data_IF_726034378815
#
_entry.id   IF_726034378815
#
_cell.length_a   1.000
_cell.length_b   1.000
_cell.length_c   1.000
_cell.angle_alpha   90.00
_cell.angle_beta   90.00
_cell.angle_gamma   90.00
#
_symmetry.space_group_name_H-M   'P 1'
#
loop_
_entity.id
_entity.type
_entity.pdbx_description
1 polymer ?
#
# COMPACT_ATOMS: atom_id res chain seq x y z
N UNK A 1 29.48 3.53 7.79
CA UNK A 1 28.44 3.91 8.35
C UNK A 1 28.01 2.47 8.63
N UNK A 2 27.00 2.78 10.29
CA UNK A 2 26.62 1.64 10.88
C UNK A 2 24.84 2.19 10.11
N UNK A 3 23.76 0.73 10.46
CA UNK A 3 22.22 0.85 10.00
C UNK A 3 21.47 1.58 11.55
N UNK A 4 21.30 2.39 11.51
CA UNK A 4 20.58 2.53 12.65
C UNK A 4 19.15 1.58 13.44
N UNK A 5 18.29 1.38 11.61
CA UNK A 5 17.63 0.28 11.60
C UNK A 5 17.61 -0.20 10.12
N UNK A 6 17.26 -1.47 10.59
CA UNK A 6 17.04 -2.70 9.42
C UNK A 6 15.71 -3.56 9.77
N UNK A 7 15.29 -4.46 8.80
CA UNK A 7 14.70 -5.18 8.50
C UNK A 7 13.26 -4.69 7.91
N UNK A 8 13.29 -3.32 7.71
CA UNK A 8 11.51 -2.45 7.28
C UNK A 8 11.38 -3.17 6.38
N UNK A 9 10.08 -3.19 5.90
CA UNK A 9 9.36 -3.29 4.24
C UNK A 9 9.97 -2.49 3.11
N UNK A 10 10.77 -2.87 1.99
CA UNK A 10 11.41 -2.03 1.30
C UNK A 10 11.94 -2.91 -0.05
N UNK A 11 11.06 -2.48 -0.95
CA UNK A 11 10.83 -3.30 -2.27
C UNK A 11 9.81 -3.57 -3.05
N UNK A 12 9.36 -3.68 -4.39
CA UNK A 12 8.16 -3.59 -5.31
C UNK A 12 8.18 -2.42 -5.77
N UNK A 13 6.84 -1.73 -5.66
CA UNK A 13 6.95 -0.65 -6.64
C UNK A 13 7.06 0.93 -5.73
N UNK A 14 7.68 0.80 -4.15
CA UNK A 14 7.50 1.71 -3.76
C UNK A 14 8.35 1.37 -2.41
N UNK A 15 9.10 2.15 -1.89
CA UNK A 15 10.18 1.54 -1.09
C UNK A 15 10.03 2.65 0.32
N UNK A 16 11.33 2.68 1.00
CA UNK A 16 11.14 3.37 2.65
C UNK A 16 11.73 5.19 1.94
N UNK A 17 10.41 5.71 2.20
CA UNK A 17 10.86 7.38 1.82
C UNK A 17 11.97 8.14 2.44
N UNK A 18 11.17 9.49 2.27
CA UNK A 18 11.82 10.47 2.77
C UNK A 18 11.89 10.41 4.29
N UNK A 19 12.47 11.14 5.43
CA UNK A 19 12.62 11.28 6.72
C UNK A 19 12.56 12.80 7.20
N UNK A 20 11.39 12.96 7.96
CA UNK A 20 11.57 14.04 8.78
C UNK A 20 11.83 13.99 10.63
N UNK A 21 12.04 15.57 11.12
CA UNK A 21 12.30 15.22 12.80
C UNK A 21 11.16 16.20 13.07
N UNK A 22 10.54 15.66 14.02
CA UNK A 22 9.27 16.16 14.71
C UNK A 22 9.97 16.95 15.93
N UNK A 23 8.81 18.02 16.20
CA UNK A 23 9.09 18.95 17.16
C UNK A 23 8.97 18.13 18.69
N UNK A 24 9.10 16.69 18.86
CA UNK A 24 9.52 16.31 19.81
C UNK A 24 10.66 15.24 19.81
N UNK A 25 11.46 15.30 19.01
CA UNK A 25 13.16 14.88 19.11
C UNK A 25 12.46 13.37 17.97
N UNK A 26 11.81 13.14 17.56
CA UNK A 26 11.58 12.14 16.81
C UNK A 26 12.03 12.29 15.28
N UNK A 27 12.64 11.07 14.69
CA UNK A 27 12.60 10.80 13.05
C UNK A 27 10.98 10.37 12.65
N UNK A 28 10.73 10.68 11.55
CA UNK A 28 8.99 10.13 11.07
C UNK A 28 9.81 9.95 9.39
N UNK A 29 9.17 8.42 8.80
CA UNK A 29 9.25 8.06 7.83
C UNK A 29 8.37 7.47 7.13
N UNK A 30 7.64 7.43 6.09
CA UNK A 30 6.95 6.87 4.88
C UNK A 30 7.85 5.28 4.71
N UNK A 31 7.02 4.01 4.82
CA UNK A 31 7.08 3.00 4.27
C UNK A 31 5.83 3.12 3.27
N UNK A 32 6.05 2.61 1.84
CA UNK A 32 5.04 2.95 0.87
C UNK A 32 4.60 1.13 0.27
N UNK A 33 3.24 0.82 -0.45
CA UNK A 33 3.26 -0.08 -0.82
C UNK A 33 3.98 -1.07 -1.48
N UNK A 34 3.97 -1.95 -1.32
CA UNK A 34 4.88 -2.90 -2.48
C UNK A 34 4.19 -3.69 -3.93
N UNK A 35 3.01 -3.56 -3.79
CA UNK A 35 1.77 -3.26 -4.87
C UNK A 35 1.19 -1.73 -5.46
N UNK A 36 0.62 -2.06 -6.57
CA UNK A 36 0.18 -0.76 -7.03
C UNK A 36 -1.42 -0.99 -6.10
N UNK A 37 -2.10 -1.88 -5.66
CA UNK A 37 -3.21 -1.62 -5.12
C UNK A 37 -3.67 -2.74 -4.43
N UNK A 38 -2.68 -3.16 -3.55
CA UNK A 38 -2.95 -4.78 -2.67
C UNK A 38 -3.12 -5.56 -3.10
N UNK A 39 -2.98 -6.04 -5.04
CA UNK A 39 -3.50 -7.19 -5.49
C UNK A 39 -1.51 -7.52 -6.34
N UNK A 40 -1.10 -8.60 -6.28
CA UNK A 40 0.43 -9.18 -6.83
C UNK A 40 -0.36 -8.78 -8.23
N UNK A 41 -0.18 -8.44 -9.14
CA UNK A 41 -0.24 -8.71 -10.76
C UNK A 41 0.83 -9.28 -11.51
N UNK A 42 0.74 -9.03 -12.91
CA UNK A 42 1.49 -9.28 -13.71
C UNK A 42 2.88 -8.23 -14.15
N UNK A 43 2.27 -6.88 -13.53
CA UNK A 43 3.24 -6.10 -13.62
C UNK A 43 4.38 -5.87 -12.99
N UNK A 44 3.97 -6.68 -11.73
CA UNK A 44 5.07 -6.71 -10.68
C UNK A 44 6.30 -7.79 -11.14
N UNK A 45 5.69 -8.62 -11.84
CA UNK A 45 6.77 -9.88 -12.78
C UNK A 45 7.78 -8.72 -14.07
N UNK A 46 6.87 -8.22 -14.56
CA UNK A 46 7.43 -7.20 -15.50
C UNK A 46 8.73 -6.13 -15.17
N UNK A 47 8.48 -5.74 -13.95
CA UNK A 47 9.47 -4.54 -13.20
C UNK A 47 10.47 -5.70 -12.17
N UNK A 48 10.42 -7.16 -12.90
CA UNK A 48 11.47 -7.77 -11.96
C UNK A 48 11.21 -8.16 -10.49
N UNK A 49 9.79 -8.03 -9.45
CA UNK A 49 10.42 -8.23 -8.32
C UNK A 49 9.73 -9.63 -8.42
N UNK A 50 9.03 -10.02 -8.91
CA UNK A 50 8.30 -11.50 -8.41
C UNK A 50 9.66 -12.48 -8.78
N UNK A 51 10.60 -12.19 -9.99
CA UNK A 51 11.84 -12.80 -9.97
C UNK A 51 12.58 -13.05 -8.74
N UNK A 52 12.75 -11.93 -8.46
CA UNK A 52 13.94 -11.82 -7.02
C UNK A 52 13.36 -11.98 -5.38
N UNK A 53 11.51 -11.50 -5.40
CA UNK A 53 10.47 -11.69 -4.48
C UNK A 53 9.23 -12.35 -4.56
N UNK A 54 9.45 -14.15 -4.62
CA UNK A 54 8.42 -14.60 -5.25
C UNK A 54 7.19 -14.62 -4.49
N UNK A 55 7.36 -14.33 -3.26
CA UNK A 55 6.50 -14.11 -2.45
C UNK A 55 5.95 -12.74 -1.81
N UNK A 56 6.20 -11.57 -2.86
CA UNK A 56 6.07 -10.70 -2.78
C UNK A 56 4.65 -10.11 -2.35
N UNK A 57 4.09 -9.12 -1.07
CA UNK A 57 2.66 -8.65 -1.44
C UNK A 57 2.48 -7.91 -0.10
N UNK A 58 1.79 -7.23 0.04
CA UNK A 58 1.62 -6.14 0.98
C UNK A 58 1.24 -6.78 2.56
N UNK A 59 1.93 -6.37 3.10
CA UNK A 59 1.62 -6.98 4.84
C UNK A 59 0.92 -5.36 5.44
N UNK A 60 -0.32 -5.54 5.93
CA UNK A 60 -0.55 -4.50 6.67
C UNK A 60 -0.24 -4.63 8.14
N UNK A 61 -0.51 -3.15 8.95
CA UNK A 61 -0.08 -2.93 10.16
C UNK A 61 -1.64 -3.28 11.03
N UNK A 62 -2.67 -3.16 10.64
CA UNK A 62 -3.82 -3.91 11.22
C UNK A 62 -4.06 -5.21 10.79
N UNK A 63 -4.78 -5.56 11.09
CA UNK A 63 -5.47 -6.95 10.78
C UNK A 63 -6.85 -7.18 10.24
N UNK A 64 -6.83 -6.84 8.61
CA UNK A 64 -7.99 -6.85 7.84
C UNK A 64 -8.79 -8.13 7.45
N UNK A 65 -10.06 -8.37 7.75
CA UNK A 65 -10.88 -9.00 7.43
C UNK A 65 -10.52 -8.85 5.80
N UNK A 66 -11.03 -10.00 4.56
CA UNK A 66 -10.91 -9.81 3.55
C UNK A 66 -12.32 -10.24 2.94
N UNK A 67 -12.93 -9.47 1.79
CA UNK A 67 -14.00 -9.99 1.20
C UNK A 67 -14.24 -10.99 0.27
N UNK A 68 -12.97 -11.87 0.06
CA UNK A 68 -12.48 -12.80 -0.66
C UNK A 68 -12.77 -12.34 -2.19
N UNK A 69 -12.51 -10.83 -2.81
CA UNK A 69 -12.51 -10.79 -4.27
C UNK A 69 -11.11 -10.95 -4.48
N UNK A 70 -10.91 -11.96 -5.85
CA UNK A 70 -9.39 -12.15 -6.80
C UNK A 70 -9.98 -11.71 -8.07
N UNK A 71 -8.27 -11.03 -8.60
CA UNK A 71 -8.25 -11.01 -9.54
C UNK A 71 -7.32 -11.70 -10.10
N UNK A 72 -8.06 -11.94 -11.93
CA UNK A 72 -7.72 -12.84 -12.94
C UNK A 72 -6.41 -12.41 -13.89
N UNK A 73 -5.31 -12.82 -13.71
CA UNK A 73 -3.87 -12.19 -14.74
C UNK A 73 -3.69 -13.69 -15.41
N UNK A 74 -2.82 -13.20 -16.59
CA UNK A 74 -2.58 -13.80 -17.38
C UNK A 74 -0.97 -14.40 -16.25
N UNK A 75 -0.26 -15.78 -16.20
CA UNK A 75 0.74 -15.92 -15.49
C UNK A 75 2.14 -16.55 -15.81
N UNK A 76 2.93 -15.52 -15.76
CA UNK A 76 4.02 -14.63 -16.73
C UNK A 76 4.65 -15.75 -16.11
N UNK A 77 5.27 -17.03 -15.34
CA UNK A 77 5.90 -18.27 -15.73
C UNK A 77 5.29 -19.20 -16.48
N UNK A 78 4.26 -19.40 -16.89
CA UNK A 78 3.79 -20.18 -18.03
C UNK A 78 3.97 -19.88 -19.42
N UNK A 79 4.28 -18.35 -19.95
CA UNK A 79 4.30 -17.30 -20.90
C UNK A 79 4.57 -18.00 -22.34
N UNK A 80 5.55 -19.19 -21.75
CA UNK A 80 6.01 -20.09 -22.40
C UNK A 80 5.54 -21.33 -23.07
N UNK A 81 4.60 -21.85 -22.88
CA UNK A 81 3.83 -22.70 -23.16
C UNK A 81 2.97 -22.67 -24.24
N UNK A 82 2.17 -23.83 -24.78
CA UNK A 82 1.52 -24.05 -25.54
C UNK A 82 0.07 -23.59 -25.48
N UNK A 83 -0.67 -23.24 -23.76
CA UNK A 83 -1.85 -22.55 -23.76
C UNK A 83 -1.12 -21.55 -22.77
N UNK A 84 -1.52 -20.75 -22.65
CA UNK A 84 -0.97 -19.42 -21.40
C UNK A 84 -1.64 -19.89 -20.22
N UNK A 85 -0.97 -19.88 -19.42
CA UNK A 85 -1.96 -20.34 -18.03
C UNK A 85 -2.24 -18.86 -17.17
N UNK A 86 -3.51 -19.09 -16.72
CA UNK A 86 -4.11 -17.10 -15.91
C UNK A 86 -3.54 -17.62 -14.46
N UNK A 87 -3.63 -17.02 -13.21
CA UNK A 87 -3.73 -16.95 -11.85
C UNK A 87 -4.44 -16.49 -11.35
N UNK A 88 -5.02 -16.48 -10.13
CA UNK A 88 -6.26 -15.47 -9.94
C UNK A 88 -5.06 -15.70 -8.37
N UNK A 89 -5.18 -14.20 -7.86
CA UNK A 89 -4.41 -13.69 -6.90
C UNK A 89 -5.75 -12.50 -5.51
N UNK A 90 -5.28 -12.56 -4.86
CA UNK A 90 -6.13 -12.16 -3.93
C UNK A 90 -5.66 -10.93 -2.70
N UNK A 91 -6.18 -9.60 -2.21
CA UNK A 91 -5.09 -8.78 -2.24
C UNK A 91 -4.44 -9.23 -0.57
N UNK A 92 -3.48 -8.46 -0.28
CA UNK A 92 -2.53 -8.82 0.53
C UNK A 92 -1.89 -10.21 0.37
N UNK A 93 -1.98 -10.92 -0.87
CA UNK A 93 -1.42 -12.78 -0.94
C UNK A 93 -0.08 -12.58 -1.91
N UNK A 94 0.23 -13.72 -2.04
CA UNK A 94 1.44 -13.47 -3.24
C UNK A 94 1.13 -13.90 -4.08
N UNK A 95 1.38 -13.22 -5.28
CA UNK A 95 1.24 -13.93 -6.91
C UNK A 95 0.28 -15.24 -7.30
N UNK A 96 -0.61 -15.73 -7.40
CA UNK A 96 -1.79 -17.19 -7.55
C UNK A 96 -2.13 -17.57 -6.41
N UNK A 97 -2.25 -16.97 -5.36
CA UNK A 97 -2.53 -17.22 -3.97
C UNK A 97 -4.03 -16.37 -3.85
N UNK A 98 -5.14 -17.16 -4.36
CA UNK A 98 -6.77 -16.37 -4.38
C UNK A 98 -6.74 -16.02 -2.20
N UNK A 99 -7.68 -15.51 -2.04
CA UNK A 99 -8.49 -14.83 -0.81
C UNK A 99 -9.78 -15.53 -0.63
N UNK A 100 -10.12 -16.21 0.36
CA UNK A 100 -11.19 -16.73 0.48
C UNK A 100 -12.30 -15.37 1.55
N UNK A 101 -13.43 -15.28 1.49
CA UNK A 101 -14.48 -14.57 2.26
C UNK A 101 -14.78 -14.50 3.28
N UNK A 102 -14.04 -13.90 4.22
CA UNK A 102 -13.98 -13.92 5.85
C UNK A 102 -12.83 -14.26 6.23
N UNK A 103 -11.48 -14.29 5.45
CA UNK A 103 -10.17 -14.61 5.52
C UNK A 103 -9.48 -12.95 6.50
N UNK A 104 -8.87 -13.79 7.19
CA UNK A 104 -8.01 -13.00 8.29
C UNK A 104 -6.43 -12.42 7.94
N UNK A 105 -6.28 -11.25 7.10
CA UNK A 105 -4.46 -11.34 7.08
C UNK A 105 -3.86 -10.88 8.11
N UNK A 106 -3.40 -10.95 8.97
CA UNK A 106 -2.70 -10.70 10.59
C UNK A 106 -1.83 -8.94 10.27
N UNK A 107 -2.42 -8.51 11.48
CA UNK A 107 -1.60 -7.51 11.45
C UNK A 107 0.12 -7.48 11.58
N UNK A 108 0.82 -6.27 11.04
CA UNK A 108 2.84 -6.16 11.94
C UNK A 108 2.63 -4.99 12.00
N UNK A 109 3.63 -5.16 13.11
CA UNK A 109 4.62 -3.71 13.43
C UNK A 109 5.51 -3.44 12.55
N UNK A 110 6.26 -4.52 11.56
CA UNK A 110 6.87 -4.56 10.36
C UNK A 110 6.02 -4.28 9.05
N UNK A 111 5.42 -3.76 8.45
CA UNK A 111 4.11 -2.90 7.40
C UNK A 111 4.26 -2.40 6.47
N UNK A 112 3.42 -2.47 5.54
CA UNK A 112 3.88 -1.40 4.37
C UNK A 112 2.48 -0.56 4.45
N UNK A 113 2.42 0.57 3.63
CA UNK A 113 1.18 1.72 3.74
C UNK A 113 1.05 2.04 5.02
N UNK A 114 2.67 2.48 5.42
CA UNK A 114 2.38 3.04 6.82
C UNK A 114 3.31 4.26 6.84
N UNK A 115 3.11 5.20 8.00
CA UNK A 115 4.33 6.18 8.81
C UNK A 115 4.59 5.51 10.02
N UNK A 116 5.85 5.58 9.95
CA UNK A 116 6.76 5.15 11.15
C UNK A 116 6.97 6.37 12.04
N UNK A 117 7.76 6.64 13.12
CA UNK A 117 8.65 7.06 13.87
C UNK A 117 9.05 6.54 14.91
N UNK A 118 10.31 6.97 14.84
CA UNK A 118 11.51 5.89 15.84
C UNK A 118 11.96 7.31 16.79
N UNK A 119 13.11 6.66 17.66
CA UNK A 119 14.16 7.97 18.44
C UNK A 119 15.27 8.15 17.16
N UNK A 120 15.75 8.85 17.27
CA UNK A 120 17.20 9.23 16.72
C UNK A 120 18.06 7.98 16.60
N UNK A 121 18.57 7.09 17.73
CA UNK A 121 18.82 6.28 17.60
C UNK A 121 18.49 4.78 17.15
N UNK A 122 17.03 4.98 16.31
CA UNK A 122 16.61 3.71 15.82
C UNK A 122 15.50 3.24 16.75
N UNK A 123 15.89 3.12 17.90
CA UNK A 123 14.88 2.46 18.82
C UNK A 123 13.18 3.18 18.86
N UNK A 124 12.56 2.55 19.65
CA UNK A 124 11.32 2.29 20.05
C UNK A 124 10.36 3.16 18.23
N UNK A 125 10.45 2.09 17.70
CA UNK A 125 9.62 1.88 16.64
C UNK A 125 8.38 1.87 16.88
N UNK A 126 7.54 2.60 15.74
CA UNK A 126 5.81 2.80 16.08
C UNK A 126 5.32 3.22 14.95
N UNK A 127 4.53 2.37 14.87
CA UNK A 127 3.06 3.24 13.25
C UNK A 127 2.54 3.96 13.95
N UNK A 128 2.66 5.40 13.20
CA UNK A 128 2.06 6.79 13.61
C UNK A 128 0.06 6.80 13.16
N UNK A 129 0.65 6.33 11.49
CA UNK A 129 -0.39 6.10 10.74
C UNK A 129 -0.31 4.91 9.46
N UNK A 130 -1.60 4.43 9.17
CA UNK A 130 -1.37 3.34 8.27
C UNK A 130 -2.58 3.54 7.27
N UNK A 131 -2.57 3.04 5.58
CA UNK A 131 -3.51 3.07 4.84
C UNK A 131 -2.98 4.18 4.00
N UNK A 132 -1.76 4.72 3.94
CA UNK A 132 -1.38 5.17 2.70
C UNK A 132 -0.86 4.51 1.40
N UNK A 133 -0.75 5.04 0.61
CA UNK A 133 0.01 3.94 -1.13
C UNK A 133 0.74 4.10 -0.73
N UNK A 134 1.58 5.26 -0.82
CA UNK A 134 3.46 6.02 -1.38
C UNK A 134 3.51 7.01 -0.78
N UNK A 135 3.32 7.02 0.50
CA UNK A 135 4.09 8.34 1.24
C UNK A 135 5.29 8.67 1.36
N UNK A 136 5.35 9.40 -0.19
CA UNK A 136 6.88 9.97 -0.38
C UNK A 136 7.86 10.99 -0.22
N UNK A 137 6.62 12.22 0.08
CA UNK A 137 7.17 13.14 0.99
C UNK A 137 6.35 13.41 2.11
N UNK A 138 7.24 14.02 3.14
CA UNK A 138 6.67 13.94 4.81
C UNK A 138 7.81 15.31 5.56
N UNK A 139 6.81 15.89 5.96
CA UNK A 139 7.19 17.22 6.94
C UNK A 139 6.14 17.87 7.95
N UNK A 140 7.23 18.49 8.79
CA UNK A 140 6.16 19.11 9.55
C UNK A 140 6.19 20.39 9.32
N UNK A 141 4.86 21.52 9.95
CA UNK A 141 4.65 22.84 9.63
C UNK A 141 5.38 23.28 10.68
N UNK A 142 5.52 24.40 11.12
CA UNK A 142 6.19 25.21 11.73
C UNK A 142 4.63 25.07 13.05
N UNK A 143 3.41 25.01 12.71
CA UNK A 143 2.56 24.99 14.10
C UNK A 143 2.80 23.15 14.64
N UNK A 144 3.72 22.29 13.55
CA UNK A 144 4.23 21.32 14.67
C UNK A 144 2.90 20.16 13.98
N UNK A 145 2.23 20.20 13.17
CA UNK A 145 1.24 19.32 12.86
C UNK A 145 2.07 18.60 11.40
N UNK A 146 2.07 17.09 11.35
CA UNK A 146 2.33 16.30 10.50
C UNK A 146 2.37 16.29 9.41
N UNK A 147 2.62 16.26 7.71
CA UNK A 147 1.88 16.53 6.37
C UNK A 147 2.99 15.44 5.42
N UNK A 148 2.09 14.96 5.02
CA UNK A 148 2.33 13.93 4.01
C UNK A 148 1.52 14.14 2.40
N UNK A 149 2.44 13.50 1.62
CA UNK A 149 2.80 13.51 0.09
C UNK A 149 2.32 12.12 0.25
N UNK A 150 1.21 11.40 -0.68
CA UNK A 150 0.74 10.20 -0.81
C UNK A 150 0.36 9.84 -2.08
N UNK A 151 1.19 9.27 -2.86
CA UNK A 151 0.91 8.92 -4.65
C UNK A 151 -0.33 8.61 -4.56
N UNK A 152 -0.92 8.70 -5.76
CA UNK A 152 -1.99 7.71 -5.92
C UNK A 152 -1.76 6.75 -6.65
N UNK A 153 -2.92 5.75 -6.91
CA UNK A 153 -3.03 4.61 -8.20
C UNK A 153 -2.39 4.59 -9.06
N UNK A 154 -1.73 4.02 -9.72
CA UNK A 154 -1.93 3.95 -11.44
C UNK A 154 -2.80 2.51 -12.10
N UNK A 155 -3.18 2.92 -13.31
CA UNK A 155 -3.97 2.53 -14.09
C UNK A 155 -3.18 0.99 -14.86
N UNK A 156 -2.97 0.13 -14.25
CA UNK A 156 -1.99 -0.74 -14.37
C UNK A 156 -2.13 -1.93 -13.64
N UNK A 157 -1.92 -3.58 -13.88
CA UNK A 157 -1.64 -4.55 -12.78
C UNK A 157 -2.88 -5.11 -12.73
N UNK A 158 -3.16 -6.03 -11.95
CA UNK A 158 -4.50 -7.10 -12.14
C UNK A 158 -5.68 -6.44 -11.69
N UNK A 159 -5.64 -5.08 -10.41
CA UNK A 159 -6.09 -4.00 -10.22
C UNK A 159 -6.03 -2.45 -10.56
N UNK A 160 -6.05 -2.35 -11.43
CA UNK A 160 -6.14 -1.18 -11.84
C UNK A 160 -6.78 -0.21 -11.65
N UNK A 161 -6.37 1.17 -11.44
CA UNK A 161 -6.78 2.15 -11.09
C UNK A 161 -7.01 3.57 -11.84
N UNK A 162 -7.51 4.10 -12.58
CA UNK A 162 -7.35 5.36 -13.18
C UNK A 162 -7.84 6.61 -12.52
N UNK A 163 -7.58 7.53 -12.76
CA UNK A 163 -7.80 8.88 -12.76
C UNK A 163 -7.78 9.57 -10.63
N UNK A 164 -6.52 8.55 -10.14
CA UNK A 164 -6.31 8.60 -8.81
C UNK A 164 -4.95 10.06 -8.70
N UNK A 165 -5.89 10.99 -7.63
CA UNK A 165 -4.43 12.05 -7.97
C UNK A 165 -3.91 11.67 -6.68
N UNK A 166 -2.77 12.35 -6.72
CA UNK A 166 -1.82 12.75 -5.48
C UNK A 166 -2.51 13.17 -4.38
N UNK A 167 -2.50 13.04 -3.22
CA UNK A 167 -2.84 13.91 -2.32
C UNK A 167 -1.81 14.06 -1.23
N UNK A 168 -2.05 15.16 -0.66
CA UNK A 168 -1.99 15.88 0.88
C UNK A 168 -2.73 15.75 1.90
N UNK A 169 -1.65 14.81 3.05
CA UNK A 169 -2.78 14.42 4.15
C UNK A 169 -2.18 15.04 5.52
N UNK A 170 -2.69 15.94 6.04
CA UNK A 170 -2.44 16.09 7.93
C UNK A 170 -2.65 14.79 8.47
N UNK A 171 -1.72 14.13 9.05
CA UNK A 171 -1.29 13.00 9.60
C UNK A 171 -1.92 13.20 11.25
N UNK A 172 -2.75 12.26 10.88
CA UNK A 172 -3.11 12.30 12.84
C UNK A 172 -2.83 10.62 13.35
N UNK A 173 -2.66 10.93 14.64
CA UNK A 173 -2.00 9.57 15.44
C UNK A 173 -2.86 8.70 15.65
N UNK A 174 -2.67 7.56 15.24
CA UNK A 174 -3.42 6.19 15.06
C UNK A 174 -4.74 6.36 13.50
N UNK A 175 -4.07 6.93 13.12
CA UNK A 175 -5.03 7.58 11.50
C UNK A 175 -5.38 6.27 10.51
N UNK A 176 -5.97 6.11 9.90
CA UNK A 176 -6.39 5.36 8.73
C UNK A 176 -6.25 6.08 7.50
N UNK A 177 -6.11 6.03 6.23
CA UNK A 177 -5.72 6.46 5.37
C UNK A 177 -6.29 6.39 3.88
N UNK A 178 -7.41 5.36 3.86
CA UNK A 178 -7.75 4.25 3.24
C UNK A 178 -7.27 3.45 2.08
N UNK A 179 -5.99 3.43 2.01
CA UNK A 179 -5.37 2.33 1.33
C UNK A 179 -5.54 0.39 1.74
N UNK A 180 -6.30 -0.32 0.58
CA UNK A 180 -6.22 0.15 -0.36
C UNK A 180 -7.85 0.07 -1.37
N UNK A 181 -8.51 0.23 -0.63
CA UNK A 181 -9.94 0.63 -0.67
C UNK A 181 -10.64 2.05 -1.16
N UNK A 182 -9.82 3.35 -0.57
CA UNK A 182 -10.01 4.11 -1.23
C UNK A 182 -9.26 5.13 -1.75
N UNK A 183 -9.85 6.07 -2.99
CA UNK A 183 -8.58 6.80 -3.36
C UNK A 183 -9.03 8.31 -2.99
N UNK A 184 -7.73 8.92 -2.43
CA UNK A 184 -7.77 10.57 -1.88
C UNK A 184 -9.27 10.59 -0.73
N UNK A 185 -9.50 9.53 -0.20
CA UNK A 185 -10.81 9.49 1.06
C UNK A 185 -12.27 8.99 -0.24
N UNK A 186 -11.90 8.85 -1.30
CA UNK A 186 -13.50 8.48 -2.26
C UNK A 186 -13.02 6.93 -2.38
N UNK A 187 -13.80 6.45 -2.19
CA UNK A 187 -14.53 4.95 -2.68
C UNK A 187 -14.05 4.24 -4.13
N UNK A 188 -12.98 3.87 -3.96
CA UNK A 188 -12.38 3.19 -5.03
C UNK A 188 -13.44 2.60 -6.11
N UNK A 189 -14.53 2.30 -5.58
CA UNK A 189 -15.21 1.75 -6.69
C UNK A 189 -16.31 2.66 -7.66
N UNK A 190 -15.92 4.15 -7.02
CA UNK A 190 -16.39 4.96 -7.95
C UNK A 190 -15.94 4.91 -9.08
N UNK A 191 -16.90 5.73 -10.49
CA UNK A 191 -16.73 5.24 -11.73
C UNK A 191 -15.81 5.73 -12.64
N UNK A 192 -15.54 6.69 -11.79
CA UNK A 192 -14.10 7.72 -12.41
C UNK A 192 -12.73 6.62 -12.12
N UNK A 193 -12.71 5.64 -11.34
CA UNK A 193 -11.49 5.25 -11.25
C UNK A 193 -11.63 4.00 -11.66
N UNK A 194 -12.12 3.41 -12.82
CA UNK A 194 -12.31 2.74 -13.21
C UNK A 194 -11.46 2.93 -14.56
N UNK A 195 -11.05 1.47 -15.00
CA UNK A 195 -9.69 1.26 -16.12
C UNK A 195 -10.35 0.76 -17.20
N UNK A 196 -10.36 1.59 -18.45
CA UNK A 196 -11.06 1.08 -19.85
C UNK A 196 -10.23 -0.12 -19.73
N UNK A 197 -11.50 -0.84 -20.42
CA UNK A 197 -10.65 -2.63 -20.59
C UNK A 197 -10.27 -3.26 -19.62
N UNK A 198 -9.97 -3.18 -18.43
CA UNK A 198 -9.60 -3.89 -17.00
C UNK A 198 -10.76 -3.93 -16.01
N UNK A 199 -10.73 -4.85 -15.43
CA UNK A 199 -12.03 -5.55 -14.32
C UNK A 199 -11.57 -4.18 -13.26
N UNK A 200 -13.03 -3.44 -13.04
CA UNK A 200 -13.67 -2.41 -11.90
C UNK A 200 -12.54 -3.07 -10.64
N UNK A 201 -12.39 -2.04 -10.04
CA UNK A 201 -11.26 -2.36 -8.72
C UNK A 201 -12.62 -2.18 -7.69
N UNK A 202 -12.69 -3.40 -6.86
CA UNK A 202 -13.99 -3.97 -5.93
C UNK A 202 -13.20 -3.63 -4.44
N UNK A 203 -13.94 -3.06 -3.53
CA UNK A 203 -13.14 -3.39 -2.13
C UNK A 203 -13.31 -4.63 -1.72
N UNK A 204 -12.14 -5.03 -1.21
CA UNK A 204 -10.97 -6.09 -0.82
C UNK A 204 -11.04 -6.26 0.91
N UNK A 205 -11.26 -5.11 1.47
CA UNK A 205 -11.64 -4.95 2.64
C UNK A 205 -13.14 -5.16 2.91
N UNK A 206 -13.80 -6.03 3.85
CA UNK A 206 -14.50 -6.54 4.24
C UNK A 206 -15.39 -5.28 5.45
N UNK A 207 -14.19 -4.99 6.16
CA UNK A 207 -14.78 -3.71 6.82
C UNK A 207 -13.70 -2.55 6.98
N UNK A 208 -13.79 -1.18 6.83
CA UNK A 208 -12.84 -0.55 7.16
C UNK A 208 -12.80 0.77 8.18
N UNK A 209 -11.65 0.70 8.56
CA UNK A 209 -11.62 1.60 9.82
C UNK A 209 -12.20 3.21 9.65
N UNK A 210 -12.76 4.18 10.34
CA UNK A 210 -13.27 4.99 10.11
C UNK A 210 -11.67 6.04 9.24
N UNK A 211 -12.00 6.82 8.16
CA UNK A 211 -10.89 7.55 7.54
C UNK A 211 -10.82 8.76 8.27
N UNK A 212 -9.17 9.08 9.01
CA UNK A 212 -8.52 10.16 9.49
C UNK A 212 -9.04 11.35 9.15
N UNK A 213 -9.44 11.65 7.65
CA UNK A 213 -9.82 12.66 7.83
C UNK A 213 -10.25 12.57 5.90
N UNK A 214 -10.10 14.15 5.46
CA UNK A 214 -10.18 14.46 3.93
C UNK A 214 -8.50 15.17 3.60
N UNK A 215 -8.20 14.59 2.40
CA UNK A 215 -6.84 15.19 1.97
C UNK A 215 -6.75 17.02 2.12
N UNK A 216 -5.99 17.27 2.47
CA UNK A 216 -5.76 19.17 2.20
C UNK A 216 -5.62 19.92 0.84
N UNK A 217 -5.06 19.12 0.33
CA UNK A 217 -4.94 18.94 -1.72
C UNK A 217 -5.53 17.71 -2.03
N UNK A 218 -5.27 17.78 -3.76
CA UNK A 218 -5.73 16.45 -4.76
C UNK A 218 -5.03 16.86 -5.70
#
# INVERSE_FOLDING_TARGET
VTPLMDGLRSGGDHFTGDIAFGPDGRMYFGVGSVTNAAVVGVDNFFFGWLGSMPRLCDVPYRAIRLRGVNYLSANPFTLNQPVPCTSMTGAFKPFGVPSSPGEVIPGSLVANSVIYSARLDGSDLRVVADGLRNPFGIGFCPCGALYVLDQGYDARGSRAVSNSPDSMWRIVDGGWYGFPDFVSGRPITCPEFQTPGMPPPEFVMGEHPPLAGQPVLR
#
